data_IF_638644509819
#
_entry.id   IF_638644509819
#
_cell.length_a   1.000
_cell.length_b   1.000
_cell.length_c   1.000
_cell.angle_alpha   90.00
_cell.angle_beta   90.00
_cell.angle_gamma   90.00
#
_symmetry.space_group_name_H-M   'P 1'
#
loop_
_entity.id
_entity.type
_entity.pdbx_description
1 polymer ?
#
# COMPACT_ATOMS: atom_id res chain seq x y z
N UNK A 1 23.97 34.58 -24.14
CA UNK A 1 23.68 34.28 -22.99
C UNK A 1 22.49 34.04 -22.16
N UNK A 2 22.11 35.35 -22.58
CA UNK A 2 19.98 35.07 -22.59
C UNK A 2 19.47 33.95 -22.37
N UNK A 3 19.61 33.20 -23.64
CA UNK A 3 18.80 31.99 -24.01
C UNK A 3 19.92 30.94 -22.88
N UNK A 4 20.80 30.51 -23.22
CA UNK A 4 22.06 30.21 -21.99
C UNK A 4 20.64 30.15 -20.70
N UNK A 5 20.86 31.04 -20.06
CA UNK A 5 20.25 31.74 -19.05
C UNK A 5 18.96 31.40 -18.59
N UNK A 6 18.13 31.44 -19.70
CA UNK A 6 16.57 30.85 -19.64
C UNK A 6 16.53 28.79 -19.74
N UNK A 7 17.24 28.40 -20.48
CA UNK A 7 17.71 26.93 -20.80
C UNK A 7 18.18 26.89 -19.09
N UNK A 8 19.06 27.31 -18.32
CA UNK A 8 19.54 27.60 -16.99
C UNK A 8 18.19 27.31 -16.29
N UNK A 9 17.46 28.15 -16.10
CA UNK A 9 16.33 28.85 -15.07
C UNK A 9 15.15 27.11 -15.87
N UNK A 10 15.07 26.57 -17.20
CA UNK A 10 14.47 25.81 -17.22
C UNK A 10 14.38 23.92 -16.79
N UNK A 11 16.14 24.54 -16.85
CA UNK A 11 17.05 23.29 -16.22
C UNK A 11 16.69 22.69 -14.98
N UNK A 12 16.23 23.82 -13.92
CA UNK A 12 16.07 23.77 -12.64
C UNK A 12 15.42 22.89 -12.30
N UNK A 13 15.29 22.23 -11.17
CA UNK A 13 13.90 21.86 -10.63
C UNK A 13 12.60 22.30 -10.19
N UNK A 14 12.97 23.69 -10.41
CA UNK A 14 11.91 24.53 -9.69
C UNK A 14 10.93 24.86 -10.93
N UNK A 15 11.37 24.68 -11.84
CA UNK A 15 11.02 24.81 -13.20
C UNK A 15 9.59 23.77 -13.53
N UNK A 16 9.75 22.76 -13.10
CA UNK A 16 9.18 21.53 -12.88
C UNK A 16 7.81 21.14 -12.23
N UNK A 17 7.82 22.47 -10.91
CA UNK A 17 6.98 22.46 -10.08
C UNK A 17 5.88 22.95 -10.14
N UNK A 18 5.03 21.32 -10.55
CA UNK A 18 3.54 21.68 -10.98
C UNK A 18 2.67 21.31 -9.45
N UNK A 19 1.51 22.02 -9.29
CA UNK A 19 0.70 21.97 -8.43
C UNK A 19 0.78 20.73 -7.65
N UNK A 20 0.57 19.60 -8.60
CA UNK A 20 0.14 18.12 -8.44
C UNK A 20 1.74 17.69 -7.50
N UNK A 21 2.92 17.90 -8.14
CA UNK A 21 3.86 17.93 -7.45
C UNK A 21 4.01 17.95 -6.12
N UNK A 22 3.94 19.33 -6.09
CA UNK A 22 3.82 20.12 -4.80
C UNK A 22 2.80 19.85 -3.98
N UNK A 23 2.13 19.40 -4.26
CA UNK A 23 0.82 18.29 -3.23
C UNK A 23 1.32 16.66 -2.92
N UNK A 24 1.90 16.26 -3.83
CA UNK A 24 2.45 14.76 -3.48
C UNK A 24 3.82 14.90 -2.44
N UNK A 25 3.96 15.73 -2.59
CA UNK A 25 5.45 16.28 -1.64
C UNK A 25 4.71 16.61 -0.44
N UNK A 26 3.66 17.46 -0.28
CA UNK A 26 3.35 17.70 1.01
C UNK A 26 2.61 16.06 1.62
N UNK A 27 2.00 15.72 0.69
CA UNK A 27 1.18 14.42 1.42
C UNK A 27 2.59 13.76 1.74
N UNK A 28 4.18 13.49 0.59
CA UNK A 28 4.36 12.33 1.52
C UNK A 28 5.45 12.60 2.94
N UNK A 29 5.70 14.34 3.14
CA UNK A 29 6.04 14.51 4.14
C UNK A 29 4.56 14.58 5.37
N UNK A 30 3.62 14.38 5.51
CA UNK A 30 2.64 14.20 6.06
C UNK A 30 2.67 12.57 6.57
N UNK A 31 3.23 12.03 5.90
CA UNK A 31 2.97 10.12 5.83
C UNK A 31 4.36 10.04 6.49
N UNK A 32 5.61 10.84 6.08
CA UNK A 32 6.70 10.41 6.89
C UNK A 32 6.25 10.87 8.56
N UNK A 33 5.75 11.76 8.63
CA UNK A 33 5.46 12.33 10.21
C UNK A 33 4.67 11.22 10.83
N UNK A 34 3.27 10.91 10.06
CA UNK A 34 2.77 10.18 10.42
C UNK A 34 3.62 8.48 10.90
N UNK A 35 4.27 8.04 10.11
CA UNK A 35 4.96 6.74 11.04
C UNK A 35 6.04 7.30 11.37
N UNK A 36 6.98 8.34 11.95
CA UNK A 36 7.96 8.22 12.87
C UNK A 36 7.44 9.23 13.89
N UNK A 37 6.61 10.15 14.35
CA UNK A 37 6.45 10.97 14.93
C UNK A 37 5.08 9.82 15.64
N UNK A 38 4.25 9.33 14.84
CA UNK A 38 2.71 8.99 15.23
C UNK A 38 2.99 7.35 15.65
N UNK A 39 4.28 6.67 14.83
CA UNK A 39 4.37 5.47 14.94
C UNK A 39 3.45 4.61 13.86
N UNK A 40 2.80 4.80 13.10
CA UNK A 40 2.22 4.17 12.36
C UNK A 40 2.74 3.01 11.44
N UNK A 41 2.88 2.35 11.50
CA UNK A 41 3.47 0.81 10.92
C UNK A 41 5.27 1.70 9.88
N UNK A 42 5.81 1.80 11.03
CA UNK A 42 6.45 2.85 10.25
C UNK A 42 7.88 1.87 9.33
N UNK A 43 7.30 0.35 9.80
CA UNK A 43 8.48 -0.47 8.70
C UNK A 43 7.56 -0.68 7.06
N UNK A 44 6.99 -0.43 6.83
CA UNK A 44 6.00 -0.25 5.76
C UNK A 44 5.53 1.55 5.15
N UNK A 45 5.48 2.07 6.08
CA UNK A 45 5.07 3.70 5.63
C UNK A 45 6.00 4.27 5.44
N UNK A 46 6.96 4.31 5.84
CA UNK A 46 8.70 4.95 6.33
C UNK A 46 8.90 5.18 4.58
N UNK A 47 9.40 3.69 3.93
CA UNK A 47 9.72 3.44 2.63
C UNK A 47 8.66 3.85 1.52
N UNK A 48 7.32 3.47 1.72
CA UNK A 48 5.98 3.82 0.70
C UNK A 48 5.98 5.81 0.73
N UNK A 49 6.24 6.34 2.09
CA UNK A 49 6.53 7.50 2.25
C UNK A 49 7.34 8.32 1.02
N UNK A 50 8.55 7.47 1.35
CA UNK A 50 9.95 7.96 0.91
C UNK A 50 9.91 8.03 -0.44
N UNK A 51 9.57 6.96 -0.94
CA UNK A 51 9.32 6.15 -2.61
C UNK A 51 8.13 7.48 -3.05
N UNK A 52 7.40 7.90 -2.26
CA UNK A 52 6.34 9.07 -3.38
C UNK A 52 7.15 9.91 -3.01
N UNK A 53 7.78 10.59 -2.07
CA UNK A 53 8.39 11.87 -2.01
C UNK A 53 9.73 11.68 -3.52
N UNK A 54 10.49 10.21 -3.73
CA UNK A 54 11.37 10.05 -4.29
C UNK A 54 10.49 10.10 -5.75
N UNK A 55 9.44 9.66 -6.25
CA UNK A 55 9.34 9.59 -7.36
C UNK A 55 8.14 11.18 -8.03
N UNK A 56 8.07 12.29 -6.80
CA UNK A 56 7.29 13.22 -7.41
C UNK A 56 8.94 14.21 -7.42
N UNK A 57 9.76 14.34 -7.67
CA UNK A 57 11.23 15.00 -7.66
C UNK A 57 11.21 15.21 -9.27
N UNK A 58 11.24 16.46 -9.74
CA UNK A 58 11.34 17.29 -11.11
C UNK A 58 12.61 16.58 -11.79
N UNK A 59 11.60 16.23 -12.91
CA UNK A 59 13.24 15.54 -13.72
C UNK A 59 14.30 14.64 -13.38
N UNK A 60 13.48 13.96 -11.98
CA UNK A 60 14.59 12.76 -11.46
C UNK A 60 14.22 11.46 -12.36
N UNK A 61 13.53 11.33 -13.58
CA UNK A 61 13.12 10.12 -13.82
C UNK A 61 13.36 9.01 -13.35
N UNK A 62 13.10 8.74 -11.42
CA UNK A 62 13.07 7.57 -11.16
C UNK A 62 12.26 6.09 -11.26
N UNK A 63 11.14 6.71 -12.29
CA UNK A 63 10.04 5.75 -12.44
C UNK A 63 10.05 5.42 -13.86
N UNK A 64 11.14 6.26 -14.52
CA UNK A 64 10.72 6.40 -16.10
C UNK A 64 11.32 4.73 -16.55
N UNK A 65 10.74 4.24 -17.45
CA UNK A 65 10.91 2.92 -18.24
C UNK A 65 11.81 2.72 -18.90
N UNK A 66 12.92 1.85 -19.15
CA UNK A 66 14.30 1.75 -19.96
C UNK A 66 13.72 1.88 -21.55
N UNK A 67 14.63 2.68 -22.31
CA UNK A 67 14.71 2.95 -23.92
C UNK A 67 15.30 2.12 -24.38
N UNK A 68 14.53 1.30 -24.71
CA UNK A 68 15.25 -0.04 -25.47
C UNK A 68 14.96 0.29 -27.23
N UNK A 69 15.98 0.39 -28.20
CA UNK A 69 15.92 0.18 -29.20
C UNK A 69 16.31 -0.98 -29.92
N UNK A 70 15.47 -1.39 -31.05
CA UNK A 70 16.31 -2.84 -31.83
C UNK A 70 16.58 -2.58 -32.80
N UNK A 71 18.17 -2.62 -33.12
CA UNK A 71 19.11 -3.06 -34.14
C UNK A 71 19.78 -3.68 -34.11
N UNK A 72 19.94 -4.37 -35.60
CA UNK A 72 20.36 -5.44 -35.93
C UNK A 72 20.04 -6.92 -35.48
N UNK A 73 18.45 -7.17 -35.13
CA UNK A 73 18.38 -8.31 -34.13
C UNK A 73 19.07 -8.25 -32.62
N UNK A 74 20.00 -7.14 -32.39
CA UNK A 74 20.00 -6.92 -30.64
C UNK A 74 19.42 -5.77 -30.07
N UNK A 75 18.80 -6.66 -29.14
CA UNK A 75 18.06 -5.15 -27.84
C UNK A 75 19.02 -4.36 -27.26
N UNK A 76 19.70 -2.95 -27.92
CA UNK A 76 20.28 -2.22 -27.71
C UNK A 76 19.55 -1.32 -26.48
N UNK A 77 19.88 -1.09 -24.64
CA UNK A 77 19.88 0.01 -24.45
C UNK A 77 19.82 1.29 -24.89
N UNK A 78 19.25 2.54 -24.88
CA UNK A 78 19.40 3.60 -25.29
C UNK A 78 19.80 4.65 -24.17
N UNK A 79 18.52 4.29 -23.42
CA UNK A 79 18.82 4.91 -21.64
C UNK A 79 18.20 3.73 -21.17
N UNK A 80 19.05 3.87 -20.32
CA UNK A 80 18.62 2.79 -18.51
C UNK A 80 17.64 3.19 -18.15
N UNK A 81 16.43 2.64 -17.49
CA UNK A 81 15.71 2.73 -16.77
C UNK A 81 15.69 3.30 -15.32
N UNK A 82 14.78 4.05 -14.81
CA UNK A 82 14.87 4.52 -13.37
C UNK A 82 14.95 3.50 -12.06
N UNK A 83 16.19 3.68 -11.14
CA UNK A 83 15.86 2.97 -10.00
C UNK A 83 14.71 2.43 -9.49
N UNK A 84 13.84 3.18 -9.31
CA UNK A 84 12.69 3.19 -9.01
C UNK A 84 11.20 2.10 -9.73
N UNK A 85 11.74 2.18 -11.15
CA UNK A 85 11.54 1.51 -11.92
C UNK A 85 11.44 -0.23 -11.73
N UNK A 86 12.94 -0.63 -11.73
CA UNK A 86 13.56 -1.64 -11.90
C UNK A 86 13.05 -2.36 -10.48
N UNK A 87 13.32 -1.81 -9.49
CA UNK A 87 12.38 -1.85 -7.92
C UNK A 87 10.71 -2.51 -8.38
N UNK A 88 10.50 -1.57 -8.63
CA UNK A 88 8.72 -1.85 -8.97
C UNK A 88 8.36 -3.04 -9.47
N UNK A 89 9.64 -3.40 -11.02
CA UNK A 89 9.43 -4.78 -11.72
C UNK A 89 9.25 -5.72 -10.49
N UNK A 90 9.87 -6.04 -9.11
CA UNK A 90 9.85 -6.90 -8.44
C UNK A 90 7.92 -7.08 -7.43
N UNK A 91 7.31 -6.00 -7.79
CA UNK A 91 5.90 -5.98 -7.12
C UNK A 91 5.20 -6.39 -8.56
N UNK A 92 5.75 -5.74 -9.62
CA UNK A 92 4.52 -6.15 -10.95
C UNK A 92 4.88 -7.64 -11.55
N UNK A 93 5.68 -8.11 -11.08
CA UNK A 93 5.78 -9.98 -11.22
C UNK A 93 5.66 -10.31 -10.55
N UNK A 94 5.31 -10.22 -9.29
CA UNK A 94 4.66 -10.62 -7.67
C UNK A 94 5.57 -11.15 -7.52
N UNK A 95 6.83 -10.71 -7.22
CA UNK A 95 7.90 -11.56 -6.52
C UNK A 95 7.77 -11.22 -4.83
N UNK A 96 7.92 -9.57 -4.68
CA UNK A 96 7.96 -9.11 -3.62
C UNK A 96 6.52 -9.42 -2.54
N UNK A 97 5.48 -9.09 -2.93
CA UNK A 97 4.47 -9.51 -1.89
C UNK A 97 3.93 -11.28 -1.26
N UNK A 98 4.19 -12.09 -2.22
CA UNK A 98 4.88 -13.63 -1.89
C UNK A 98 6.16 -13.70 -0.88
N UNK A 99 6.69 -13.14 -1.46
CA UNK A 99 8.30 -13.27 -0.57
C UNK A 99 8.00 -12.28 1.19
N UNK A 100 6.85 -11.34 1.11
CA UNK A 100 6.71 -11.26 2.63
C UNK A 100 5.77 -11.83 2.80
N UNK A 101 4.88 -12.76 2.50
CA UNK A 101 3.89 -13.55 2.99
C UNK A 101 4.53 -14.56 3.44
N UNK A 102 5.88 -14.88 2.79
CA UNK A 102 6.52 -16.07 3.53
C UNK A 102 7.13 -15.70 4.76
N UNK A 103 7.68 -14.22 5.15
CA UNK A 103 8.06 -14.00 6.05
C UNK A 103 6.86 -13.96 7.28
N UNK A 104 5.86 -13.28 7.07
CA UNK A 104 4.81 -13.18 7.67
C UNK A 104 4.14 -14.43 8.39
N UNK A 105 4.34 -16.05 7.10
CA UNK A 105 3.73 -17.06 7.92
C UNK A 105 4.90 -17.91 8.59
N UNK A 106 6.22 -17.98 8.08
CA UNK A 106 7.16 -17.99 9.14
C UNK A 106 7.22 -17.23 10.54
N UNK A 107 6.52 -16.23 10.50
CA UNK A 107 6.97 -15.63 11.95
C UNK A 107 5.28 -15.69 12.89
N UNK A 108 3.93 -16.53 12.24
CA UNK A 108 2.77 -16.61 12.69
C UNK A 108 3.23 -18.32 13.96
N UNK A 109 2.22 -17.98 14.84
CA UNK A 109 2.41 -18.55 15.79
C UNK A 109 0.55 -19.52 15.94
N UNK A 110 0.79 -20.61 14.93
CA UNK A 110 -0.16 -21.44 14.99
C UNK A 110 -0.45 -21.66 16.45
N UNK A 111 -0.11 -22.02 17.60
CA UNK A 111 -0.52 -22.74 18.76
C UNK A 111 -1.90 -22.12 19.16
N UNK A 112 -2.12 -20.58 19.51
CA UNK A 112 -3.53 -20.14 19.73
C UNK A 112 -4.63 -20.90 19.12
N UNK A 113 -4.65 -21.13 17.01
CA UNK A 113 -5.39 -21.08 16.74
C UNK A 113 -5.90 -22.50 16.53
N UNK A 114 -4.69 -23.73 16.69
CA UNK A 114 -5.13 -25.21 17.08
C UNK A 114 -5.87 -25.37 18.53
N UNK A 115 -5.41 -24.54 19.17
CA UNK A 115 -5.74 -24.88 20.65
C UNK A 115 -7.36 -24.58 20.67
N UNK A 116 -7.78 -23.74 20.16
CA UNK A 116 -9.49 -23.40 20.32
C UNK A 116 -9.61 -23.01 18.12
N UNK A 117 -9.81 -23.71 17.34
CA UNK A 117 -10.27 -24.25 16.18
C UNK A 117 -11.91 -23.35 15.55
N UNK A 118 -12.50 -23.10 16.73
CA UNK A 118 -13.29 -22.00 16.75
C UNK A 118 -13.08 -20.52 16.21
N UNK A 119 -11.80 -19.92 16.93
CA UNK A 119 -11.47 -19.10 16.21
C UNK A 119 -10.95 -18.40 14.70
N UNK A 120 -11.16 -19.71 13.76
CA UNK A 120 -11.13 -19.96 12.63
C UNK A 120 -12.29 -19.41 12.33
N UNK A 121 -13.77 -19.43 12.69
CA UNK A 121 -14.93 -18.80 12.41
C UNK A 121 -15.26 -17.33 12.53
N UNK A 122 -14.30 -17.00 13.74
CA UNK A 122 -14.25 -15.24 13.53
C UNK A 122 -13.45 -15.00 13.02
N UNK A 123 -12.40 -15.44 12.22
CA UNK A 123 -11.67 -15.04 11.13
C UNK A 123 -12.29 -14.88 10.02
N UNK A 124 -12.72 -16.22 9.36
CA UNK A 124 -14.25 -16.01 8.68
C UNK A 124 -15.70 -14.97 8.37
N UNK A 125 -15.61 -15.09 9.48
CA UNK A 125 -16.19 -13.98 9.63
C UNK A 125 -16.13 -12.10 9.56
N UNK A 126 -14.69 -11.91 9.99
CA UNK A 126 -14.30 -10.88 9.81
C UNK A 126 -14.06 -10.51 8.48
N UNK A 127 -13.70 -11.19 7.43
CA UNK A 127 -13.42 -11.20 6.00
C UNK A 127 -14.38 -10.34 5.26
N UNK A 128 -15.96 -10.52 6.17
CA UNK A 128 -17.12 -10.06 5.47
C UNK A 128 -17.07 -8.47 5.63
N UNK A 129 -15.90 -7.76 6.31
CA UNK A 129 -15.31 -6.41 5.97
C UNK A 129 -14.99 -6.24 4.34
N UNK A 130 -14.22 -7.30 3.57
CA UNK A 130 -13.83 -7.21 2.14
C UNK A 130 -15.32 -7.16 1.23
N UNK A 131 -16.15 -8.12 1.66
CA UNK A 131 -17.40 -8.06 0.36
C UNK A 131 -18.48 -6.58 0.68
N UNK A 132 -18.58 -5.60 2.15
CA UNK A 132 -18.78 -5.15 2.48
C UNK A 132 -18.15 -3.43 1.80
N UNK A 133 -16.96 -3.52 1.72
CA UNK A 133 -16.88 -2.77 1.20
C UNK A 133 -16.74 -2.90 -0.57
N UNK A 134 -16.33 -3.78 -0.91
CA UNK A 134 -16.61 -3.78 -2.62
C UNK A 134 -18.06 -3.89 -3.13
N UNK A 135 -18.88 -3.94 -2.34
CA UNK A 135 -20.26 -3.42 -2.39
C UNK A 135 -20.76 -2.29 -2.29
N UNK A 136 -20.31 -1.69 -1.50
CA UNK A 136 -19.96 0.00 -1.21
C UNK A 136 -19.75 0.86 -2.41
N UNK A 137 -18.14 0.32 -3.10
CA UNK A 137 -17.72 0.78 -3.87
C UNK A 137 -18.00 0.22 -5.39
N UNK A 138 -18.78 -0.88 -5.67
CA UNK A 138 -20.13 -1.39 -6.78
C UNK A 138 -21.18 -0.12 -7.04
N UNK A 139 -21.62 -0.10 -5.40
CA UNK A 139 -22.86 0.72 -5.17
C UNK A 139 -22.33 2.20 -5.70
N UNK A 140 -21.31 2.81 -5.39
CA UNK A 140 -21.30 4.15 -5.59
C UNK A 140 -21.32 4.25 -7.43
N UNK A 141 -21.25 3.41 -7.96
CA UNK A 141 -21.01 3.68 -9.49
C UNK A 141 -19.73 4.13 -10.16
N UNK A 142 -18.78 4.47 -8.94
CA UNK A 142 -17.80 5.04 -9.59
C UNK A 142 -16.70 4.19 -10.06
N UNK A 143 -16.12 2.92 -10.11
CA UNK A 143 -15.61 1.96 -9.62
C UNK A 143 -16.21 1.16 -10.59
N UNK A 144 -15.08 0.47 -11.48
CA UNK A 144 -15.53 -0.90 -12.11
C UNK A 144 -15.34 -1.94 -11.37
N UNK A 145 -15.64 -3.79 -11.38
CA UNK A 145 -15.48 -4.21 -10.48
C UNK A 145 -14.27 -4.68 -10.32
N UNK A 146 -13.43 -4.90 -11.16
CA UNK A 146 -12.07 -5.13 -10.79
C UNK A 146 -11.16 -4.03 -10.13
N UNK A 147 -11.46 -2.73 -9.82
CA UNK A 147 -11.09 -1.45 -9.15
C UNK A 147 -11.64 -2.09 -7.77
N UNK A 148 -13.40 -2.00 -7.66
CA UNK A 148 -13.90 -2.51 -6.94
C UNK A 148 -13.33 -3.43 -5.84
N UNK A 149 -12.97 -4.71 -6.72
CA UNK A 149 -12.18 -5.77 -5.75
C UNK A 149 -11.01 -5.17 -5.37
N UNK A 150 -10.10 -4.69 -5.96
CA UNK A 150 -8.66 -4.31 -5.29
C UNK A 150 -9.30 -2.93 -3.94
N UNK A 151 -10.22 -2.17 -3.87
CA UNK A 151 -10.53 -1.44 -3.03
C UNK A 151 -11.02 -2.47 -1.51
N UNK A 152 -12.03 -3.28 -1.83
CA UNK A 152 -12.24 -4.42 -1.66
C UNK A 152 -11.31 -5.17 -0.15
N UNK A 153 -10.36 -5.44 -0.60
CA UNK A 153 -9.48 -6.35 0.04
C UNK A 153 -8.67 -5.03 1.29
N UNK A 154 -8.98 -4.38 0.87
CA UNK A 154 -8.44 -3.10 2.15
C UNK A 154 -9.33 -3.53 3.49
N UNK A 155 -10.32 -4.31 3.45
CA UNK A 155 -11.19 -4.18 4.32
C UNK A 155 -10.98 -5.55 5.11
N UNK A 156 -9.98 -6.31 4.65
CA UNK A 156 -9.19 -7.66 5.17
C UNK A 156 -8.50 -7.49 5.82
N UNK A 157 -7.37 -5.95 5.68
CA UNK A 157 -6.21 -5.48 6.90
C UNK A 157 -5.14 -6.60 6.64
N UNK A 158 -4.91 -6.83 5.42
CA UNK A 158 -3.88 -7.53 5.20
C UNK A 158 -3.23 -6.50 3.50
N UNK A 159 -1.92 -5.73 4.22
CA UNK A 159 -1.53 -5.03 3.57
C UNK A 159 -0.59 -5.88 2.33
N UNK A 160 -0.25 -6.39 2.39
CA UNK A 160 0.71 -7.56 1.12
C UNK A 160 0.02 -8.39 0.01
N UNK A 161 -1.39 -8.80 0.29
CA UNK A 161 -2.72 -9.09 0.08
C UNK A 161 -2.93 -8.09 -0.71
N UNK A 162 -3.66 -6.69 -0.06
CA UNK A 162 -3.93 -5.88 -1.23
C UNK A 162 -2.93 -5.43 -2.64
N UNK A 163 -1.77 -5.23 -2.08
CA UNK A 163 -0.57 -4.77 -3.07
C UNK A 163 -0.68 -5.82 -3.98
N UNK A 164 -0.33 -7.22 -3.65
CA UNK A 164 -0.50 -8.27 -4.79
C UNK A 164 -1.88 -8.19 -5.81
N UNK A 165 -3.06 -7.77 -4.86
CA UNK A 165 -4.36 -8.03 -5.80
C UNK A 165 -4.19 -6.82 -6.55
N UNK A 166 -4.26 -5.63 -6.03
CA UNK A 166 -3.99 -4.45 -6.97
C UNK A 166 -2.95 -4.32 -8.01
N UNK A 167 -1.97 -4.91 -7.99
CA UNK A 167 -1.09 -5.05 -8.96
C UNK A 167 -1.24 -6.20 -9.90
N UNK A 168 -2.22 -7.00 -9.84
CA UNK A 168 -2.99 -7.63 -10.44
C UNK A 168 -3.93 -7.10 -11.35
N UNK A 169 -5.14 -7.02 -10.56
CA UNK A 169 -6.49 -6.17 -11.29
C UNK A 169 -6.54 -4.45 -11.37
N UNK A 170 -5.80 -3.58 -10.65
CA UNK A 170 -5.88 -2.24 -10.77
C UNK A 170 -4.13 -2.19 -10.61
N UNK A 171 -3.60 -1.63 -11.48
CA UNK A 171 -2.26 -1.30 -11.18
C UNK A 171 -2.17 0.38 -11.07
N UNK A 172 -3.34 0.95 -11.29
CA UNK A 172 -3.09 2.37 -11.48
C UNK A 172 -3.98 3.29 -10.39
N UNK A 173 -4.58 2.25 -9.56
CA UNK A 173 -4.52 2.61 -8.43
C UNK A 173 -4.12 1.87 -6.63
N UNK A 174 -2.83 0.80 -7.26
CA UNK A 174 -2.34 0.39 -6.41
C UNK A 174 -1.52 1.44 -5.33
N UNK A 175 -1.15 2.88 -5.58
CA UNK A 175 -0.40 3.93 -4.75
C UNK A 175 -1.43 3.94 -3.60
N UNK A 176 -2.64 4.41 -4.01
CA UNK A 176 -3.53 4.91 -3.22
C UNK A 176 -4.25 3.68 -2.21
N UNK A 177 -3.78 2.47 -2.75
CA UNK A 177 -4.72 1.38 -2.28
C UNK A 177 -3.58 1.25 -0.94
N UNK A 178 -2.29 0.98 -0.73
CA UNK A 178 -1.06 1.04 -0.08
C UNK A 178 -1.37 1.70 1.01
N UNK A 179 -1.26 3.22 0.42
CA UNK A 179 -1.40 4.36 1.32
C UNK A 179 -2.65 4.27 2.43
N UNK A 180 -3.72 4.00 1.37
CA UNK A 180 -5.27 3.49 2.57
C UNK A 180 -4.88 2.51 3.48
N UNK A 181 -4.25 1.18 3.00
CA UNK A 181 -4.15 0.12 3.76
C UNK A 181 -3.44 0.18 4.90
N UNK A 182 -2.23 0.43 5.07
CA UNK A 182 -1.42 0.73 5.93
C UNK A 182 -2.07 2.09 6.75
N UNK A 183 -2.16 3.15 6.50
CA UNK A 183 -2.81 4.18 7.66
C UNK A 183 -4.34 3.35 7.79
N UNK A 184 -4.87 2.94 7.26
CA UNK A 184 -5.87 2.32 8.36
C UNK A 184 -5.98 1.00 9.35
N UNK A 185 -4.55 0.42 9.26
CA UNK A 185 -4.42 -0.72 10.07
C UNK A 185 -3.83 0.02 11.74
N UNK A 186 -3.11 0.89 10.79
CA UNK A 186 -2.68 2.15 12.61
C UNK A 186 -3.43 2.25 12.77
N UNK A 187 -4.64 3.04 12.24
CA UNK A 187 -5.93 3.23 12.71
C UNK A 187 -6.44 2.26 13.52
N UNK A 188 -6.47 0.96 13.60
CA UNK A 188 -7.29 0.28 14.51
C UNK A 188 -7.45 0.42 16.15
N UNK A 189 -6.31 0.57 16.21
CA UNK A 189 -6.73 0.90 17.98
C UNK A 189 -7.38 2.16 18.23
N UNK A 190 -7.99 3.30 17.28
CA UNK A 190 -8.56 4.11 17.96
C UNK A 190 -10.01 3.42 16.97
N UNK A 191 -10.09 2.79 15.96
CA UNK A 191 -11.46 3.04 15.29
C UNK A 191 -12.22 1.78 16.11
N UNK A 192 -11.56 0.49 16.43
CA UNK A 192 -12.08 -0.72 16.83
C UNK A 192 -12.52 -0.70 18.38
N UNK A 193 -11.87 0.49 19.52
CA UNK A 193 -12.24 0.33 20.86
C UNK A 193 -13.78 0.83 20.82
N UNK A 194 -14.33 1.90 20.02
CA UNK A 194 -15.56 2.67 20.05
C UNK A 194 -16.48 1.39 19.37
N UNK A 195 -16.07 1.08 18.30
CA UNK A 195 -17.60 -0.62 17.65
C UNK A 195 -17.36 -1.50 18.36
N UNK A 196 -16.20 -1.31 19.40
CA UNK A 196 -16.37 -2.98 20.62
C UNK A 196 -17.18 -1.87 21.98
N UNK A 197 -17.11 -0.79 22.37
CA UNK A 197 -18.08 0.08 23.42
C UNK A 197 -19.81 -0.13 22.52
N UNK A 198 -19.88 -0.13 21.36
CA UNK A 198 -21.00 0.28 20.90
C UNK A 198 -21.68 -1.49 20.96
N UNK A 199 -21.00 -2.40 20.59
CA UNK A 199 -21.78 -3.44 19.96
C UNK A 199 -21.69 -4.59 21.20
N UNK A 200 -20.86 -4.75 22.08
CA UNK A 200 -20.77 -5.55 23.28
C UNK A 200 -21.34 -5.22 24.19
N UNK A 201 -21.96 -5.68 25.41
CA UNK A 201 -21.99 -5.66 26.78
C UNK A 201 -21.16 -5.96 27.52
N UNK A 202 -21.42 -5.19 28.85
CA UNK A 202 -20.43 -5.51 30.00
C UNK A 202 -20.40 -7.01 30.40
N UNK A 203 -21.53 -7.54 30.67
CA UNK A 203 -21.86 -9.53 30.61
C UNK A 203 -20.44 -10.46 29.54
N UNK A 204 -20.58 -9.55 28.16
CA UNK A 204 -19.55 -10.16 27.52
C UNK A 204 -18.26 -9.83 27.71
N UNK A 205 -17.83 -9.23 28.09
CA UNK A 205 -16.78 -8.19 27.83
C UNK A 205 -15.90 -8.99 29.28
N UNK A 206 -16.40 -9.84 30.12
CA UNK A 206 -16.17 -10.26 31.41
C UNK A 206 -15.90 -11.62 31.54
N UNK A 207 -16.11 -12.16 30.61
CA UNK A 207 -16.74 -13.85 30.03
C UNK A 207 -14.69 -13.94 30.27
N UNK A 208 -14.52 -14.97 31.27
CA UNK A 208 -13.49 -15.50 31.45
C UNK A 208 -12.91 -16.44 30.27
N UNK A 209 -12.27 -16.53 29.63
CA UNK A 209 -11.28 -16.92 28.42
C UNK A 209 -10.64 -18.37 29.30
N UNK A 210 -10.88 -19.59 28.95
CA UNK A 210 -10.02 -20.96 29.46
C UNK A 210 -8.73 -21.17 28.66
N UNK A 211 -8.04 -21.64 29.25
CA UNK A 211 -6.61 -21.94 29.15
C UNK A 211 -6.14 -22.46 28.05
N UNK A 212 -5.58 -21.69 26.79
CA UNK A 212 -5.44 -22.93 25.51
C UNK A 212 -4.86 -24.30 25.41
N UNK A 213 -5.58 -25.16 25.22
CA UNK A 213 -4.91 -26.98 25.52
C UNK A 213 -3.71 -26.74 24.73
N UNK A 214 -2.67 -27.27 24.98
CA UNK A 214 -1.29 -27.85 24.83
C UNK A 214 -0.90 -28.33 23.43
#
# INVERSE_FOLDING_TARGET
MLDAFFQFLQSTGFYGLNFGVVLMMAISCLLLYLAIVKGFEPLLLVPIAFGVLLTNLPFAGLMAPPIMEITEEVIHTVEPGGLLYYLFQGDHLGIFPPLIFLGVGAMTDFGPLIANPKSLLLGAAAQFGIFVTFMGAIGSGLFTAQEAASIGIIGGADGPTAIFLSSKLAPHLLGAIAIAAYSYMALVPIIQPPIMRLLTTKKERIIKMEQLRH
#
